data_IF_608017480821
#
_entry.id   IF_608017480821
#
_cell.length_a   1.000
_cell.length_b   1.000
_cell.length_c   1.000
_cell.angle_alpha   90.00
_cell.angle_beta   90.00
_cell.angle_gamma   90.00
#
_symmetry.space_group_name_H-M   'P 1'
#
loop_
_entity.id
_entity.type
_entity.pdbx_description
1 polymer ?
#
# COMPACT_ATOMS: atom_id res chain seq x y z
N UNK A 1 6.71 -24.83 -9.52
CA UNK A 1 6.10 -23.89 -10.64
C UNK A 1 4.59 -23.04 -10.26
N UNK A 2 5.00 -21.86 -9.78
CA UNK A 2 3.28 -21.14 -9.26
C UNK A 2 2.79 -21.09 -10.81
N UNK A 3 1.13 -21.03 -10.80
CA UNK A 3 0.18 -21.04 -11.74
C UNK A 3 0.62 -19.69 -12.57
N UNK A 4 -0.19 -19.89 -13.68
CA UNK A 4 0.38 -18.67 -14.22
C UNK A 4 -0.77 -17.51 -13.56
N UNK A 5 -0.54 -16.37 -13.71
CA UNK A 5 -1.20 -14.86 -13.39
C UNK A 5 -2.47 -15.15 -14.10
N UNK A 6 -3.73 -15.25 -13.58
CA UNK A 6 -4.77 -14.82 -14.15
C UNK A 6 -4.77 -13.52 -15.03
N UNK A 7 -5.70 -13.36 -16.15
CA UNK A 7 -5.77 -11.74 -16.93
C UNK A 7 -5.85 -10.71 -16.54
N UNK A 8 -6.51 -10.75 -15.35
CA UNK A 8 -6.27 -9.32 -14.43
C UNK A 8 -5.12 -9.29 -13.94
N UNK A 9 -4.74 -10.08 -13.32
CA UNK A 9 -3.13 -10.15 -12.80
C UNK A 9 -2.35 -9.68 -13.58
N UNK A 10 -2.21 -9.93 -14.61
CA UNK A 10 -1.44 -9.33 -16.02
C UNK A 10 -1.77 -8.24 -16.30
N UNK A 11 -2.96 -7.96 -16.65
CA UNK A 11 -3.36 -6.49 -16.64
C UNK A 11 -2.57 -5.44 -15.35
N UNK A 12 -3.19 -5.86 -14.36
CA UNK A 12 -2.50 -5.19 -12.73
C UNK A 12 -0.72 -5.20 -13.25
N UNK A 13 -0.07 -6.19 -13.28
CA UNK A 13 1.16 -6.29 -13.50
C UNK A 13 1.69 -5.13 -14.40
N UNK A 14 1.91 -5.46 -15.66
CA UNK A 14 1.48 -4.39 -16.32
C UNK A 14 1.43 -3.21 -16.05
N UNK A 15 0.30 -2.42 -15.81
CA UNK A 15 0.16 -1.19 -15.60
C UNK A 15 0.85 -0.63 -13.92
N UNK A 16 1.10 -1.52 -13.33
CA UNK A 16 1.64 -0.94 -12.19
C UNK A 16 3.04 -1.04 -12.63
N UNK A 17 4.04 -1.55 -13.68
CA UNK A 17 5.44 -1.45 -14.20
C UNK A 17 5.43 -0.71 -14.95
N UNK A 18 4.35 -0.04 -15.67
CA UNK A 18 3.97 0.86 -16.56
C UNK A 18 4.38 2.69 -15.75
N UNK A 19 3.32 2.74 -14.30
CA UNK A 19 3.58 3.70 -13.54
C UNK A 19 4.44 4.08 -12.42
N UNK A 20 4.69 3.22 -12.24
CA UNK A 20 6.00 2.73 -10.85
C UNK A 20 7.21 2.79 -11.40
N UNK A 21 7.32 1.72 -12.53
CA UNK A 21 8.85 1.43 -13.13
C UNK A 21 9.61 0.19 -12.14
N UNK A 22 8.97 -0.51 -11.42
CA UNK A 22 9.08 -1.59 -10.58
C UNK A 22 9.95 -2.49 -11.15
N UNK A 23 10.71 -3.00 -10.58
CA UNK A 23 11.59 -4.58 -11.59
C UNK A 23 10.80 -5.43 -11.27
N UNK A 24 11.10 -6.19 -12.64
CA UNK A 24 10.16 -8.00 -12.92
C UNK A 24 10.30 -8.62 -11.19
N UNK A 25 11.17 -8.74 -10.81
CA UNK A 25 12.42 -9.39 -9.85
C UNK A 25 10.82 -9.26 -8.43
N UNK A 26 10.38 -7.57 -8.02
CA UNK A 26 9.93 -7.43 -7.24
C UNK A 26 8.50 -7.51 -7.31
N UNK A 27 8.12 -6.98 -8.92
CA UNK A 27 6.78 -7.37 -9.35
C UNK A 27 6.03 -9.11 -9.72
N UNK A 28 6.69 -9.77 -9.35
CA UNK A 28 6.90 -11.39 -9.38
C UNK A 28 6.48 -11.94 -8.38
N UNK A 29 7.06 -11.46 -7.06
CA UNK A 29 7.19 -12.02 -5.71
C UNK A 29 5.96 -11.23 -5.11
N UNK A 30 5.92 -10.05 -5.34
CA UNK A 30 4.29 -9.25 -5.22
C UNK A 30 3.12 -9.97 -5.67
N UNK A 31 2.99 -10.72 -6.96
CA UNK A 31 1.95 -10.70 -7.70
C UNK A 31 1.86 -12.38 -7.15
N UNK A 32 2.69 -13.30 -6.58
CA UNK A 32 3.07 -14.24 -6.36
C UNK A 32 2.50 -14.54 -5.34
N UNK A 33 2.89 -13.45 -3.84
CA UNK A 33 2.34 -13.59 -2.52
C UNK A 33 1.35 -12.70 -1.76
N UNK A 34 1.14 -11.85 -2.86
CA UNK A 34 0.36 -10.46 -1.89
C UNK A 34 -0.72 -10.22 -2.84
N UNK A 35 -1.01 -10.66 -4.21
CA UNK A 35 -1.83 -9.95 -5.00
C UNK A 35 -2.97 -11.01 -4.88
N UNK A 36 -4.17 -10.44 -4.76
CA UNK A 36 -5.59 -10.87 -4.85
C UNK A 36 -6.69 -10.78 -5.61
N UNK A 37 -6.91 -11.46 -6.39
CA UNK A 37 -7.86 -11.27 -7.80
C UNK A 37 -9.55 -10.39 -7.15
N UNK A 38 -9.49 -11.10 -5.47
CA UNK A 38 -11.04 -10.44 -5.09
C UNK A 38 -10.96 -9.17 -4.47
N UNK A 39 -9.87 -8.80 -4.15
CA UNK A 39 -9.09 -7.47 -3.62
C UNK A 39 -8.48 -6.12 -4.08
N UNK A 40 -8.81 -7.08 -5.67
CA UNK A 40 -7.94 -5.62 -6.78
C UNK A 40 -9.37 -5.06 -7.85
N UNK A 41 -8.99 -3.90 -8.05
CA UNK A 41 -9.28 -3.03 -8.74
C UNK A 41 -8.79 -2.51 -10.29
N UNK A 42 -9.35 -2.93 -11.36
CA UNK A 42 -8.86 -2.70 -13.17
C UNK A 42 -9.90 -2.17 -13.58
N UNK A 43 -10.02 -0.63 -13.60
CA UNK A 43 -10.69 0.09 -14.64
C UNK A 43 -10.57 -0.25 -15.90
N UNK A 44 -11.34 -0.65 -17.05
CA UNK A 44 -11.24 -0.58 -18.77
C UNK A 44 -12.25 0.62 -19.16
N UNK A 45 -10.92 1.33 -20.56
CA UNK A 45 -11.68 1.62 -21.31
C UNK A 45 -10.61 1.29 -22.72
N UNK A 46 -12.55 1.17 -23.39
CA UNK A 46 -12.22 0.73 -24.55
C UNK A 46 -11.47 -0.69 -25.04
N UNK A 47 -11.84 -1.34 -23.94
CA UNK A 47 -11.08 -2.68 -23.66
C UNK A 47 -9.68 -2.75 -23.06
N UNK A 48 -9.07 -1.63 -23.20
CA UNK A 48 -7.46 -1.22 -22.40
C UNK A 48 -7.36 -1.34 -20.62
N UNK A 49 -6.85 -1.85 -20.37
CA UNK A 49 -6.97 -1.85 -18.45
C UNK A 49 -6.05 -0.13 -18.43
N UNK A 50 -6.78 0.55 -17.55
CA UNK A 50 -6.56 2.28 -17.75
C UNK A 50 -6.78 2.32 -16.53
N UNK A 51 -6.74 1.69 -15.24
CA UNK A 51 -6.74 1.96 -13.90
C UNK A 51 -6.01 0.93 -12.80
N UNK A 52 -5.98 0.87 -12.09
CA UNK A 52 -5.11 -0.13 -11.03
C UNK A 52 -5.25 0.34 -9.67
N UNK A 53 -5.77 -0.63 -8.46
CA UNK A 53 -5.77 -0.26 -6.74
C UNK A 53 -6.18 -1.35 -6.34
N UNK A 54 -5.67 -1.40 -5.60
CA UNK A 54 -5.58 -2.82 -4.58
C UNK A 54 -6.62 -2.38 -3.53
N UNK A 55 -7.63 -3.10 -2.27
CA UNK A 55 -8.17 -2.93 -1.19
C UNK A 55 -7.87 -3.58 -0.47
N UNK A 56 -6.77 -3.71 0.21
CA UNK A 56 -6.47 -5.29 1.13
C UNK A 56 -7.00 -4.88 2.66
N UNK A 57 -7.48 -6.12 2.64
CA UNK A 57 -8.23 -6.47 4.11
C UNK A 57 -7.00 -6.79 5.28
N UNK A 58 -6.86 -5.27 6.03
CA UNK A 58 -5.77 -5.65 7.62
C UNK A 58 -6.66 -5.36 8.42
N UNK A 59 -6.01 -5.41 9.41
CA UNK A 59 -6.33 -5.24 11.12
C UNK A 59 -6.01 -3.79 11.55
N UNK A 60 -6.06 -2.50 12.07
CA UNK A 60 -5.72 -2.53 13.16
C UNK A 60 -5.53 -2.73 14.53
N UNK A 61 -4.76 -2.60 15.16
CA UNK A 61 -4.79 -3.44 16.57
C UNK A 61 -4.39 -1.95 17.24
N UNK A 62 -4.91 -1.46 18.41
CA UNK A 62 -4.61 -0.52 19.24
C UNK A 62 -5.47 -1.04 20.69
N UNK A 63 -4.79 -0.72 21.84
CA UNK A 63 -4.92 -1.28 23.10
C UNK A 63 -5.37 -2.68 23.34
N UNK A 64 -5.43 -3.77 22.35
CA UNK A 64 -5.61 -5.19 22.16
C UNK A 64 -6.87 -5.06 21.61
N UNK A 65 -7.80 -3.80 21.04
CA UNK A 65 -8.89 -4.19 19.97
C UNK A 65 -8.46 -4.53 18.85
N UNK A 66 -8.84 -4.49 18.17
CA UNK A 66 -8.94 -5.02 16.53
C UNK A 66 -10.02 -4.54 15.63
N UNK A 67 -9.57 -4.11 14.39
CA UNK A 67 -10.86 -2.65 14.05
C UNK A 67 -10.32 -3.40 12.39
N UNK A 68 -11.32 -3.69 11.48
CA UNK A 68 -11.26 -4.17 9.99
C UNK A 68 -11.35 -3.21 9.32
N UNK A 69 -9.80 -3.05 8.92
CA UNK A 69 -9.65 -1.83 7.83
C UNK A 69 -9.34 -1.94 6.54
N UNK A 70 -9.15 -1.71 5.38
CA UNK A 70 -9.25 -1.21 3.95
C UNK A 70 -7.74 -0.67 3.46
N UNK A 71 -6.82 -1.48 2.94
CA UNK A 71 -6.02 -0.85 3.07
C UNK A 71 -5.13 -0.75 1.62
N UNK A 72 -5.59 0.81 0.85
CA UNK A 72 -5.68 0.64 -0.93
C UNK A 72 -4.20 1.34 -1.43
N UNK A 73 -4.01 0.45 -2.40
CA UNK A 73 -2.56 0.39 -2.77
C UNK A 73 -2.66 -0.10 -4.00
N UNK A 74 -0.63 0.60 -4.47
CA UNK A 74 -0.88 0.64 -5.96
C UNK A 74 -1.86 0.77 -6.94
N UNK A 75 -2.21 2.57 -6.25
CA UNK A 75 -3.47 3.40 -7.37
C UNK A 75 -2.58 3.74 -8.31
N UNK A 76 -2.63 3.44 -9.37
CA UNK A 76 -2.20 3.97 -10.95
C UNK A 76 -3.39 4.31 -11.85
N UNK A 77 -3.41 5.18 -12.58
CA UNK A 77 -3.81 5.23 -13.97
C UNK A 77 -2.47 5.45 -14.76
N UNK A 78 -3.35 4.50 -15.99
CA UNK A 78 -2.32 4.66 -17.29
C UNK A 78 -1.84 5.91 -17.84
N UNK A 79 -0.69 6.48 -18.20
CA UNK A 79 -0.21 7.97 -18.29
C UNK A 79 -1.64 8.86 -19.27
N UNK A 80 -1.37 7.78 -20.16
CA UNK A 80 -2.39 8.52 -21.46
C UNK A 80 -3.92 9.00 -20.90
N UNK A 81 -3.90 8.12 -19.84
CA UNK A 81 -5.66 8.08 -19.25
C UNK A 81 -5.99 9.08 -18.16
N UNK A 82 -4.59 9.64 -17.30
CA UNK A 82 -4.37 10.64 -16.68
C UNK A 82 -5.47 11.63 -16.60
N UNK A 83 -5.54 12.55 -15.72
CA UNK A 83 -6.72 14.12 -15.36
C UNK A 83 -8.22 13.53 -15.83
N UNK A 84 -8.27 12.43 -16.27
CA UNK A 84 -10.07 12.10 -17.09
C UNK A 84 -10.95 11.85 -15.93
N UNK A 85 -10.55 11.76 -14.26
CA UNK A 85 -11.34 11.41 -13.22
C UNK A 85 -11.35 9.62 -13.15
N UNK A 86 -11.51 9.15 -14.00
CA UNK A 86 -10.92 7.37 -13.96
C UNK A 86 -10.98 6.81 -12.29
N UNK A 87 -9.66 7.67 -11.67
CA UNK A 87 -9.00 6.68 -10.84
C UNK A 87 -10.14 7.25 -9.42
N UNK A 88 -11.03 8.12 -9.70
CA UNK A 88 -11.82 8.62 -8.50
C UNK A 88 -13.08 7.96 -8.70
N UNK A 89 -13.36 7.43 -9.74
CA UNK A 89 -14.70 6.50 -9.71
C UNK A 89 -14.20 5.06 -9.08
N UNK A 90 -13.04 4.56 -9.24
CA UNK A 90 -12.19 2.77 -8.50
C UNK A 90 -11.92 3.45 -7.11
N UNK A 91 -11.57 4.70 -6.80
CA UNK A 91 -11.63 4.73 -4.87
C UNK A 91 -12.81 4.78 -4.60
N UNK A 92 -13.92 5.42 -5.17
CA UNK A 92 -15.50 5.50 -4.49
C UNK A 92 -16.04 3.92 -4.43
N UNK A 93 -15.79 2.85 -5.61
CA UNK A 93 -15.82 1.39 -5.84
C UNK A 93 -15.32 0.76 -4.49
N UNK A 94 -14.00 0.99 -4.43
CA UNK A 94 -12.93 0.47 -3.46
C UNK A 94 -13.44 0.70 -1.92
N UNK A 95 -13.85 2.04 -1.81
CA UNK A 95 -14.47 2.60 0.22
C UNK A 95 -16.03 1.57 -0.40
N UNK A 96 -16.96 2.01 -0.79
CA UNK A 96 -18.34 0.83 -1.05
C UNK A 96 -17.99 -0.69 -0.93
N UNK A 97 -17.03 -1.33 -1.43
CA UNK A 97 -16.61 -2.31 -1.14
C UNK A 97 -16.31 -3.00 0.39
N UNK A 98 -15.07 -2.14 0.22
CA UNK A 98 -14.80 -2.34 2.04
C UNK A 98 -15.64 -1.61 3.06
N UNK A 99 -16.34 -0.85 2.84
CA UNK A 99 -17.86 -0.71 3.71
C UNK A 99 -18.75 -1.78 3.71
N UNK A 100 -18.79 -2.81 2.42
CA UNK A 100 -19.63 -3.79 2.35
C UNK A 100 -19.44 -5.00 3.05
N UNK A 101 -17.90 -4.81 2.82
CA UNK A 101 -17.00 -5.99 3.96
C UNK A 101 -17.06 -5.94 5.56
N UNK A 102 -17.59 -4.71 6.04
CA UNK A 102 -17.23 -4.58 7.12
C UNK A 102 -16.37 -3.45 7.98
N UNK A 103 -15.81 -3.37 7.05
CA UNK A 103 -14.35 -2.21 7.58
C UNK A 103 -14.65 -0.79 7.89
N UNK A 104 -14.40 -0.61 8.67
CA UNK A 104 -14.68 0.71 9.94
C UNK A 104 -13.58 1.93 9.72
N UNK A 105 -12.71 1.67 8.43
CA UNK A 105 -12.04 2.63 8.02
C UNK A 105 -11.20 1.94 6.69
N UNK A 106 -10.74 3.07 5.90
CA UNK A 106 -9.57 3.04 5.21
C UNK A 106 -8.40 3.63 4.63
N UNK A 107 -7.77 2.97 4.51
CA UNK A 107 -6.09 3.51 4.87
C UNK A 107 -5.44 3.70 3.44
N UNK A 108 -4.21 4.21 2.87
CA UNK A 108 -3.77 4.98 1.66
C UNK A 108 -2.33 5.57 2.34
N UNK A 109 -1.33 5.55 2.05
CA UNK A 109 -0.19 6.53 2.07
C UNK A 109 0.08 7.14 0.81
N UNK A 110 0.00 8.27 0.77
CA UNK A 110 0.11 8.83 -0.55
C UNK A 110 1.41 9.22 -1.02
N UNK A 111 1.67 8.82 -2.07
CA UNK A 111 3.57 8.82 -2.65
C UNK A 111 4.07 10.33 -2.54
N UNK A 112 3.56 11.39 -2.97
CA UNK A 112 3.86 12.88 -3.31
C UNK A 112 2.97 13.77 -2.22
N UNK A 113 3.26 14.60 -2.17
CA UNK A 113 2.83 15.84 -0.92
C UNK A 113 1.26 16.30 -2.13
N UNK A 114 1.15 16.58 -3.15
CA UNK A 114 0.17 16.62 -4.00
C UNK A 114 -1.21 15.83 -3.88
N UNK A 115 -0.73 14.59 -3.87
CA UNK A 115 -1.45 13.51 -3.58
C UNK A 115 -2.65 13.35 -2.86
N UNK A 116 -2.14 14.21 -0.89
CA UNK A 116 -3.13 14.82 -0.02
C UNK A 116 -3.89 15.06 -0.11
N UNK A 117 -4.18 16.29 -1.20
CA UNK A 117 -4.81 16.97 -1.75
C UNK A 117 -6.17 16.83 -2.94
N UNK A 118 -5.39 15.34 -3.64
CA UNK A 118 -5.91 14.58 -4.63
C UNK A 118 -7.00 13.19 -3.94
N UNK A 119 -6.23 12.84 -2.83
CA UNK A 119 -7.02 11.90 -2.18
C UNK A 119 -8.47 12.38 -1.14
N UNK A 120 -8.05 13.69 -0.38
CA UNK A 120 -9.06 14.64 0.00
C UNK A 120 -10.24 15.13 -0.97
N UNK A 121 -9.77 15.32 -1.90
CA UNK A 121 -10.96 15.98 -2.68
C UNK A 121 -11.96 14.83 -3.64
N UNK A 122 -10.78 13.74 -4.05
CA UNK A 122 -11.73 12.97 -4.81
C UNK A 122 -12.57 12.09 -3.77
N UNK A 123 -12.44 11.52 -2.88
CA UNK A 123 -12.65 10.47 -2.03
C UNK A 123 -13.04 10.84 0.20
N UNK A 124 -12.81 12.18 -0.18
CA UNK A 124 -12.34 12.49 1.53
C UNK A 124 -11.58 11.66 2.65
N UNK A 125 -10.64 11.04 1.58
CA UNK A 125 -9.29 10.72 2.53
C UNK A 125 -9.04 12.07 3.40
N UNK A 126 -8.77 11.82 4.26
CA UNK A 126 -7.97 12.90 5.69
C UNK A 126 -6.84 12.38 6.25
N UNK A 127 -5.37 13.51 5.95
CA UNK A 127 -4.43 13.07 6.65
C UNK A 127 -4.61 12.60 8.63
N UNK A 128 -4.69 12.08 8.86
CA UNK A 128 -4.43 11.66 10.35
C UNK A 128 -3.09 11.51 10.58
N UNK A 129 -3.02 12.85 11.73
CA UNK A 129 -1.84 12.86 12.01
C UNK A 129 -1.14 11.79 12.98
N UNK A 130 -0.25 11.26 12.57
CA UNK A 130 0.83 10.59 13.78
C UNK A 130 1.78 10.83 14.30
N UNK A 131 1.36 11.71 15.73
CA UNK A 131 1.97 12.80 15.87
C UNK A 131 3.40 12.27 16.45
N UNK A 132 4.45 12.40 16.05
CA UNK A 132 5.25 12.48 17.09
C UNK A 132 6.27 13.51 17.51
N UNK A 133 5.73 13.92 18.64
CA UNK A 133 6.35 15.39 19.13
C UNK A 133 7.82 14.81 19.36
N UNK A 134 8.64 15.78 18.50
CA UNK A 134 10.29 15.86 18.57
C UNK A 134 10.04 17.79 18.92
N UNK A 135 11.34 17.85 19.96
CA UNK A 135 11.48 19.24 19.74
C UNK A 135 12.83 19.17 18.95
N UNK A 136 13.72 18.33 18.23
CA UNK A 136 14.97 18.66 17.49
C UNK A 136 14.84 18.57 16.20
N UNK A 137 15.26 19.53 15.64
CA UNK A 137 15.51 19.86 14.18
C UNK A 137 16.38 19.02 14.01
N UNK A 138 17.30 18.35 14.22
CA UNK A 138 17.92 17.34 13.61
C UNK A 138 17.00 16.17 13.62
N UNK A 139 16.45 16.15 14.48
CA UNK A 139 15.51 14.71 14.39
C UNK A 139 14.73 14.39 13.06
N UNK A 140 14.17 15.81 12.42
CA UNK A 140 13.34 15.69 11.62
C UNK A 140 13.92 16.13 10.49
N UNK A 141 15.22 16.28 10.26
CA UNK A 141 16.22 16.28 8.89
C UNK A 141 16.86 14.93 8.62
N UNK A 142 17.09 14.30 9.52
CA UNK A 142 18.09 12.59 9.70
C UNK A 142 17.19 11.76 9.44
N UNK A 143 16.10 11.49 9.23
CA UNK A 143 15.47 10.18 8.70
C UNK A 143 16.38 9.74 7.73
N UNK A 144 17.23 8.95 8.48
CA UNK A 144 18.04 8.08 7.63
C UNK A 144 17.59 6.87 8.37
N UNK A 145 16.97 5.39 7.69
CA UNK A 145 16.78 4.69 8.58
C UNK A 145 17.90 4.03 9.77
N UNK A 146 17.33 3.14 10.65
CA UNK A 146 18.23 2.75 11.74
C UNK A 146 19.26 2.35 11.14
N UNK A 147 20.09 1.90 11.39
CA UNK A 147 21.18 0.62 11.40
C UNK A 147 20.82 -0.23 12.22
N UNK A 148 20.38 -1.19 11.72
CA UNK A 148 19.65 -2.16 12.41
C UNK A 148 19.95 -3.99 11.72
N UNK A 149 20.91 -4.35 12.16
CA UNK A 149 20.57 -6.12 11.31
C UNK A 149 19.30 -6.71 11.79
N UNK A 150 18.97 -7.32 11.51
CA UNK A 150 17.90 -8.46 11.95
C UNK A 150 17.92 -10.18 11.25
N UNK A 151 18.17 -11.12 11.82
CA UNK A 151 18.29 -11.80 10.73
C UNK A 151 16.73 -12.88 10.33
N UNK A 152 15.94 -12.01 10.70
CA UNK A 152 14.43 -12.23 10.69
C UNK A 152 13.46 -10.69 10.62
N UNK A 153 12.15 -10.95 9.88
CA UNK A 153 11.03 -9.92 10.26
C UNK A 153 11.42 -9.50 11.67
N UNK A 154 10.86 -10.50 12.91
CA UNK A 154 10.56 -10.31 14.36
C UNK A 154 12.04 -9.68 14.73
N UNK A 155 12.89 -10.42 13.97
CA UNK A 155 14.24 -9.74 15.25
C UNK A 155 14.39 -7.79 14.71
N UNK A 156 14.34 -7.85 13.70
CA UNK A 156 14.45 -6.27 12.60
C UNK A 156 13.23 -5.65 13.37
N UNK A 157 11.81 -6.02 13.44
CA UNK A 157 10.58 -5.20 13.88
C UNK A 157 11.26 -5.16 15.52
N UNK A 158 11.56 -6.24 16.30
CA UNK A 158 11.56 -6.14 17.59
C UNK A 158 13.02 -5.08 17.77
N UNK A 159 13.86 -5.12 17.04
CA UNK A 159 14.61 -4.20 17.09
C UNK A 159 14.93 -2.31 16.91
N UNK A 160 13.65 -2.46 15.70
CA UNK A 160 13.17 -0.97 15.45
C UNK A 160 12.10 -0.94 16.75
N UNK A 161 10.96 -1.38 16.92
CA UNK A 161 10.49 -1.08 18.13
C UNK A 161 11.12 -0.89 19.38
N UNK A 162 12.65 -1.49 19.69
CA UNK A 162 13.14 -1.10 21.00
C UNK A 162 14.00 0.20 20.84
N UNK A 163 14.82 0.82 19.43
CA UNK A 163 15.20 2.16 19.28
C UNK A 163 13.65 3.21 18.79
N UNK A 164 12.59 3.00 19.01
CA UNK A 164 11.61 3.79 18.38
C UNK A 164 10.53 3.60 19.40
N UNK A 165 9.80 4.70 20.67
CA UNK A 165 9.59 4.62 21.65
C UNK A 165 7.74 5.11 20.84
N UNK A 166 7.94 5.10 19.72
CA UNK A 166 6.51 5.55 19.01
C UNK A 166 6.32 4.90 17.65
N UNK A 167 5.05 3.96 17.56
CA UNK A 167 4.79 3.03 16.39
C UNK A 167 4.74 4.27 15.31
N UNK A 168 5.64 3.39 13.98
CA UNK A 168 5.72 4.06 13.04
C UNK A 168 5.85 3.14 11.82
N UNK A 169 4.91 3.11 10.96
CA UNK A 169 4.53 2.36 9.94
C UNK A 169 5.92 3.01 9.09
N UNK A 170 7.59 2.18 8.52
CA UNK A 170 8.63 2.57 7.84
C UNK A 170 8.44 1.77 6.74
N UNK A 171 8.34 2.36 5.26
CA UNK A 171 7.97 1.85 4.03
C UNK A 171 9.40 1.90 3.55
N UNK A 172 10.32 1.44 3.89
CA UNK A 172 11.54 1.24 3.33
C UNK A 172 11.46 -0.33 2.52
N UNK A 173 12.28 0.05 1.28
CA UNK A 173 12.57 -0.83 0.64
C UNK A 173 12.90 -2.52 1.48
N UNK A 174 14.04 -2.15 2.68
CA UNK A 174 13.97 -3.18 3.79
C UNK A 174 13.04 -4.02 4.51
N UNK A 175 11.81 -2.87 4.57
CA UNK A 175 10.62 -3.35 5.56
C UNK A 175 10.06 -4.41 4.66
N UNK A 176 9.77 -3.86 2.90
CA UNK A 176 9.13 -4.90 1.89
C UNK A 176 9.72 -6.32 1.96
N UNK A 177 11.06 -6.22 1.91
CA UNK A 177 12.42 -7.40 1.94
C UNK A 177 11.82 -8.24 3.07
N UNK A 178 11.80 -7.88 4.00
CA UNK A 178 11.48 -8.75 5.36
C UNK A 178 10.17 -9.54 5.24
N UNK A 179 8.98 -8.33 4.71
CA UNK A 179 8.29 -8.64 4.59
C UNK A 179 7.61 -9.84 3.67
N UNK A 180 8.44 -10.04 2.65
CA UNK A 180 8.28 -11.23 1.44
C UNK A 180 9.03 -12.45 2.00
N UNK A 181 10.42 -12.40 2.44
CA UNK A 181 11.33 -13.33 2.73
C UNK A 181 10.76 -13.90 4.03
N UNK A 182 10.48 -13.83 4.80
CA UNK A 182 9.74 -14.17 5.66
C UNK A 182 8.42 -14.46 6.23
N UNK A 183 7.21 -14.38 5.35
CA UNK A 183 6.10 -14.85 5.16
C UNK A 183 6.29 -16.30 3.98
N UNK A 184 6.61 -17.38 4.80
CA UNK A 184 5.65 -18.65 4.18
C UNK A 184 4.92 -18.93 4.13
N UNK A 185 3.90 -18.77 2.96
CA UNK A 185 2.51 -19.15 3.31
C UNK A 185 2.09 -20.39 3.34
N UNK A 186 2.10 -20.44 4.97
CA UNK A 186 1.61 -22.24 5.58
C UNK A 186 0.05 -22.19 5.14
#
# INVERSE_FOLDING_TARGET
MNAPLSPKAQDAYRLWQLCFGDTDAFLSAYFSEVYRDDSTLIGYTEGEATTHLQYLPIELSSGGDRLPVSYVVAVCTHPDYAGRGLMKEELKKALRLSQERGDVASLLLPAEAWLFDYYTKAVGYAPIPVAVTTTSFNAVLSESDPECEGATLVEYLTAVERTNKAPQLLHSPALWRVVTEDYPTS
#
